data_IF_509716667039
#
_entry.id   IF_509716667039
#
_cell.length_a   1.000
_cell.length_b   1.000
_cell.length_c   1.000
_cell.angle_alpha   90.00
_cell.angle_beta   90.00
_cell.angle_gamma   90.00
#
_symmetry.space_group_name_H-M   'P 1'
#
loop_
_entity.id
_entity.type
_entity.pdbx_description
1 polymer ?
#
# COMPACT_ATOMS: atom_id res chain seq x y z
N UNK A 1 -6.79 -2.10 -27.55
CA UNK A 1 -6.31 -1.13 -27.04
C UNK A 1 -7.44 -0.99 -25.86
N UNK A 2 -7.39 -0.67 -24.58
CA UNK A 2 -8.67 -0.74 -23.71
C UNK A 2 -8.95 0.59 -23.86
N UNK A 3 -9.79 0.87 -23.23
CA UNK A 3 -10.46 2.25 -23.05
C UNK A 3 -11.11 2.82 -21.79
N UNK A 4 -11.24 3.99 -21.80
CA UNK A 4 -11.44 4.35 -20.39
C UNK A 4 -12.78 3.75 -19.61
N UNK A 5 -13.58 3.26 -20.19
CA UNK A 5 -15.08 3.07 -20.00
C UNK A 5 -14.87 1.20 -19.60
N UNK A 6 -13.68 0.57 -20.02
CA UNK A 6 -13.50 -0.73 -19.68
C UNK A 6 -12.82 -1.13 -18.32
N UNK A 7 -13.61 -2.38 -17.67
CA UNK A 7 -13.56 -2.98 -16.88
C UNK A 7 -11.80 -3.40 -16.73
N UNK A 8 -11.12 -2.65 -15.61
CA UNK A 8 -9.74 -3.07 -15.35
C UNK A 8 -9.66 -3.98 -14.05
N UNK A 9 -10.05 -3.91 -13.31
CA UNK A 9 -9.85 -4.81 -12.12
C UNK A 9 -11.49 -5.12 -11.23
N UNK A 10 -11.49 -6.02 -11.25
CA UNK A 10 -12.62 -6.85 -10.20
C UNK A 10 -12.15 -6.86 -8.53
N UNK A 11 -12.68 -5.96 -7.86
CA UNK A 11 -12.00 -6.45 -5.93
C UNK A 11 -13.54 -6.99 -5.60
N UNK A 12 -12.86 -8.16 -4.78
CA UNK A 12 -13.57 -8.63 -3.81
C UNK A 12 -13.77 -8.36 -2.59
N UNK A 13 -14.88 -7.92 -2.32
CA UNK A 13 -15.42 -7.67 -0.80
C UNK A 13 -16.56 -8.19 -0.01
N UNK A 14 -15.96 -9.01 1.30
CA UNK A 14 -16.78 -9.79 2.14
C UNK A 14 -18.40 -9.64 2.36
N UNK A 15 -19.11 -8.56 1.54
CA UNK A 15 -20.30 -8.03 1.56
C UNK A 15 -21.25 -8.52 2.77
N UNK A 16 -22.51 -7.43 2.80
CA UNK A 16 -22.98 -7.65 4.07
C UNK A 16 -24.19 -9.28 4.05
N UNK A 17 -24.45 -9.49 2.84
CA UNK A 17 -25.20 -10.75 2.63
C UNK A 17 -24.37 -12.21 2.76
N UNK A 18 -23.20 -12.11 3.36
CA UNK A 18 -22.46 -13.22 3.63
C UNK A 18 -21.74 -13.69 2.12
N UNK A 19 -22.25 -13.43 0.91
CA UNK A 19 -21.60 -13.84 -0.56
C UNK A 19 -20.58 -12.74 -0.41
N UNK A 20 -19.62 -13.08 -1.30
CA UNK A 20 -18.48 -11.99 -1.56
C UNK A 20 -19.03 -10.90 -2.47
N UNK A 21 -19.17 -9.93 -3.14
CA UNK A 21 -19.60 -8.92 -4.19
C UNK A 21 -18.12 -8.71 -4.79
N UNK A 22 -18.02 -8.69 -6.17
CA UNK A 22 -17.06 -8.35 -7.07
C UNK A 22 -17.62 -6.72 -7.20
N UNK A 23 -16.59 -6.05 -7.57
CA UNK A 23 -17.05 -4.19 -7.83
C UNK A 23 -16.24 -4.42 -8.87
N UNK A 24 -16.40 -3.98 -9.89
CA UNK A 24 -15.73 -3.59 -11.33
C UNK A 24 -15.27 -2.23 -11.16
N UNK A 25 -14.07 -2.07 -11.13
CA UNK A 25 -13.60 -1.07 -11.66
C UNK A 25 -13.21 -0.65 -13.06
N UNK A 26 -13.17 0.69 -13.77
CA UNK A 26 -12.87 0.89 -14.77
C UNK A 26 -11.26 1.58 -15.18
N UNK A 27 -10.78 1.52 -16.20
CA UNK A 27 -9.71 2.34 -15.87
C UNK A 27 -9.72 3.41 -15.70
N UNK A 28 -10.70 4.29 -15.96
CA UNK A 28 -10.89 5.51 -16.07
C UNK A 28 -11.36 5.83 -14.10
N UNK A 29 -11.75 4.83 -13.46
CA UNK A 29 -11.55 5.22 -11.90
C UNK A 29 -10.14 5.10 -11.61
N UNK A 30 -9.72 4.08 -12.25
CA UNK A 30 -7.95 4.60 -11.44
C UNK A 30 -7.36 5.38 -11.77
N UNK A 31 -7.35 5.87 -12.96
CA UNK A 31 -6.69 6.43 -13.53
C UNK A 31 -6.91 7.91 -13.02
N UNK A 32 -8.49 8.28 -12.78
CA UNK A 32 -8.89 9.65 -12.11
C UNK A 32 -8.61 9.33 -10.86
N UNK A 33 -8.64 8.44 -10.15
CA UNK A 33 -7.89 8.08 -8.61
C UNK A 33 -6.47 8.57 -8.57
N UNK A 34 -5.67 8.25 -8.84
CA UNK A 34 -3.87 8.39 -9.62
C UNK A 34 -3.94 9.40 -9.91
N UNK A 35 -4.44 10.46 -10.64
CA UNK A 35 -4.36 12.42 -10.75
C UNK A 35 -4.72 12.70 -9.51
N UNK A 36 -5.84 11.90 -8.83
CA UNK A 36 -6.07 13.05 -7.83
C UNK A 36 -4.88 12.84 -6.53
N UNK A 37 -4.96 11.81 -6.72
CA UNK A 37 -3.33 11.88 -5.34
C UNK A 37 -2.33 12.36 -5.88
N UNK A 38 -1.82 12.45 -7.14
CA UNK A 38 -0.81 13.41 -7.69
C UNK A 38 -0.75 14.65 -7.64
N UNK A 39 -2.20 15.51 -6.82
CA UNK A 39 -2.26 16.88 -6.42
C UNK A 39 -2.08 17.28 -4.90
N UNK A 40 -2.10 16.05 -4.38
CA UNK A 40 -1.86 15.92 -2.83
C UNK A 40 -0.77 15.69 -2.51
N UNK A 41 0.11 14.99 -2.85
CA UNK A 41 1.10 14.63 -2.30
C UNK A 41 2.47 15.65 -3.47
N UNK A 42 2.72 16.46 -2.89
CA UNK A 42 3.63 17.65 -3.64
C UNK A 42 5.10 16.88 -3.95
N UNK A 43 5.46 17.31 -5.31
CA UNK A 43 6.87 16.76 -5.31
C UNK A 43 6.80 15.22 -5.64
N UNK A 44 5.91 14.10 -5.83
CA UNK A 44 6.16 12.67 -5.66
C UNK A 44 6.55 12.47 -6.79
N UNK A 45 7.44 11.71 -6.66
CA UNK A 45 8.59 11.55 -7.95
C UNK A 45 9.59 10.23 -7.60
N UNK A 46 10.47 9.80 -8.44
CA UNK A 46 11.62 9.53 -8.52
C UNK A 46 12.63 9.44 -7.46
N UNK A 47 12.58 10.18 -6.65
CA UNK A 47 13.56 10.67 -5.54
C UNK A 47 12.74 9.96 -3.94
N UNK A 48 11.73 9.67 -4.26
CA UNK A 48 10.86 8.38 -3.35
C UNK A 48 11.33 7.35 -3.35
N UNK A 49 11.05 6.83 -2.03
CA UNK A 49 10.67 5.28 -2.27
C UNK A 49 9.45 4.97 -1.12
N UNK A 50 8.46 4.14 -1.68
CA UNK A 50 7.21 3.74 -1.65
C UNK A 50 7.64 2.25 -0.49
N UNK A 51 6.69 2.00 0.39
CA UNK A 51 6.94 0.43 1.15
C UNK A 51 5.85 -0.21 1.12
N UNK A 52 5.79 -0.96 -0.34
CA UNK A 52 4.23 -1.98 -0.45
C UNK A 52 3.99 -3.03 1.02
N UNK A 53 3.20 -3.03 1.78
CA UNK A 53 3.43 -4.01 2.86
C UNK A 53 1.78 -4.45 3.13
N UNK A 54 0.72 -3.62 2.25
CA UNK A 54 -0.46 -4.21 2.76
C UNK A 54 -1.03 -5.53 1.20
N UNK A 55 -1.23 -5.84 1.43
CA UNK A 55 -2.04 -6.96 0.44
C UNK A 55 -2.75 -6.36 -0.62
N UNK A 56 -2.12 -6.78 -2.40
CA UNK A 56 -3.18 -6.04 -3.38
C UNK A 56 -4.25 -6.12 -3.82
N UNK A 57 -4.52 -7.19 -2.76
CA UNK A 57 -6.21 -7.63 -2.93
C UNK A 57 -7.02 -6.69 -2.20
N UNK A 58 -5.97 -5.71 -1.38
CA UNK A 58 -7.11 -4.30 -1.12
C UNK A 58 -6.76 -2.97 -1.74
N UNK A 59 -8.07 -2.36 -2.30
CA UNK A 59 -8.27 -1.13 -3.23
C UNK A 59 -7.00 -0.62 -2.96
N UNK A 60 -6.92 -0.09 -1.55
CA UNK A 60 -5.61 0.90 -1.14
C UNK A 60 -4.59 0.66 -1.62
N UNK A 61 -3.34 -0.61 -1.44
CA UNK A 61 -2.65 -0.83 -1.88
C UNK A 61 -2.68 -0.91 -3.36
N UNK A 62 -3.67 -1.52 -4.23
CA UNK A 62 -3.32 -1.40 -5.37
C UNK A 62 -3.43 -0.11 -5.90
N UNK A 63 -4.01 0.99 -5.71
CA UNK A 63 -4.09 2.38 -6.26
C UNK A 63 -3.20 2.84 -5.65
N UNK A 64 -2.31 2.98 -4.51
CA UNK A 64 -1.12 3.58 -4.41
C UNK A 64 0.25 2.61 -4.97
N UNK A 65 0.07 1.51 -5.23
CA UNK A 65 1.09 1.17 -6.49
C UNK A 65 0.87 1.82 -7.70
N UNK A 66 -0.28 1.91 -8.27
CA UNK A 66 -0.53 2.84 -9.44
C UNK A 66 -0.25 4.26 -9.14
N UNK A 67 -0.24 4.87 -8.45
CA UNK A 67 0.44 6.38 -8.25
C UNK A 67 1.80 6.11 -7.87
N UNK A 68 2.34 5.48 -7.55
CA UNK A 68 3.78 5.12 -6.94
C UNK A 68 4.22 4.79 -8.54
N UNK A 69 3.69 3.72 -9.86
CA UNK A 69 4.69 4.08 -10.80
C UNK A 69 4.20 4.73 -12.04
N UNK A 70 2.73 4.84 -11.37
CA UNK A 70 2.74 6.44 -12.30
C UNK A 70 3.75 7.55 -12.29
N UNK A 71 3.85 8.22 -11.18
CA UNK A 71 4.82 9.23 -10.15
C UNK A 71 6.37 8.21 -10.52
N UNK A 72 6.67 7.69 -11.15
CA UNK A 72 7.91 6.68 -11.02
C UNK A 72 8.43 6.81 -9.91
N UNK A 73 8.19 6.46 -9.10
CA UNK A 73 8.50 5.87 -7.31
C UNK A 73 8.99 4.82 -7.12
N UNK A 74 10.30 4.57 -6.56
CA UNK A 74 10.37 3.31 -6.34
C UNK A 74 9.91 2.45 -5.05
N UNK A 75 9.40 1.41 -5.69
CA UNK A 75 8.62 0.44 -4.73
C UNK A 75 9.49 -0.86 -4.17
N UNK A 76 9.17 -0.41 -2.50
CA UNK A 76 9.92 -2.07 -1.97
C UNK A 76 8.73 -2.98 -1.36
N UNK A 77 8.84 -4.17 -1.26
CA UNK A 77 7.92 -4.92 -0.59
C UNK A 77 8.43 -4.97 0.41
N UNK A 78 7.16 -5.73 1.17
CA UNK A 78 7.35 -6.21 2.79
C UNK A 78 6.23 -7.09 3.31
N UNK A 79 6.07 -7.47 4.25
CA UNK A 79 4.29 -7.56 4.68
C UNK A 79 4.32 -6.42 6.26
N UNK A 80 3.47 -7.06 6.82
CA UNK A 80 2.65 -6.12 7.49
C UNK A 80 3.90 -7.26 8.70
N UNK A 81 3.72 -8.64 8.61
CA UNK A 81 4.77 -9.60 9.99
C UNK A 81 5.97 -9.01 10.19
N UNK A 82 6.91 -8.80 8.90
CA UNK A 82 8.36 -8.00 8.35
C UNK A 82 8.50 -6.71 8.59
N UNK A 83 7.47 -5.59 8.71
CA UNK A 83 7.42 -4.52 8.58
C UNK A 83 8.73 -3.47 9.45
N UNK A 84 8.34 -4.30 10.84
CA UNK A 84 9.32 -3.70 11.47
C UNK A 84 10.65 -4.48 12.62
N UNK A 85 12.00 -4.43 13.31
CA UNK A 85 12.66 -5.03 13.71
C UNK A 85 11.93 -5.41 14.91
N UNK A 86 11.26 -5.52 15.52
CA UNK A 86 10.16 -6.41 16.36
C UNK A 86 9.00 -7.30 15.52
N UNK A 87 8.62 -6.84 14.42
CA UNK A 87 8.17 -8.09 13.59
C UNK A 87 7.94 -9.58 13.63
N UNK A 88 6.72 -10.28 13.82
CA UNK A 88 7.14 -11.76 14.22
C UNK A 88 7.58 -12.94 13.29
N UNK A 89 7.88 -12.50 11.95
CA UNK A 89 8.55 -13.40 10.64
C UNK A 89 9.76 -12.54 10.22
N UNK A 90 10.62 -11.98 11.03
CA UNK A 90 12.10 -11.59 10.60
C UNK A 90 12.82 -12.03 12.16
N UNK A 91 14.12 -12.73 11.87
CA UNK A 91 14.94 -13.10 12.70
C UNK A 91 14.99 -11.82 13.34
N UNK A 92 15.35 -12.62 14.94
CA UNK A 92 15.35 -11.79 16.28
C UNK A 92 16.94 -11.05 16.19
N UNK A 93 16.87 -9.74 16.03
CA UNK A 93 17.99 -8.82 16.29
C UNK A 93 18.87 -8.46 14.89
N UNK A 94 17.62 -8.94 13.50
CA UNK A 94 18.04 -8.35 12.16
C UNK A 94 16.83 -7.32 11.89
N UNK A 95 16.95 -6.47 10.91
CA UNK A 95 16.39 -4.79 10.29
C UNK A 95 14.63 -5.62 10.07
N UNK A 96 14.01 -4.81 9.60
CA UNK A 96 12.49 -5.22 9.59
C UNK A 96 12.36 -4.37 8.01
N UNK A 97 11.64 -4.89 7.44
CA UNK A 97 11.80 -4.38 5.70
C UNK A 97 11.70 -2.64 6.34
N UNK A 98 11.40 -1.99 6.88
CA UNK A 98 10.78 -0.26 7.23
C UNK A 98 12.87 -0.04 7.29
N UNK A 99 13.04 -0.18 8.39
CA UNK A 99 14.64 -0.47 8.92
C UNK A 99 15.71 -0.78 7.30
N UNK A 100 15.46 -1.56 6.73
CA UNK A 100 16.52 -1.97 5.66
C UNK A 100 16.58 -1.01 4.23
N UNK A 101 14.75 -0.92 4.31
CA UNK A 101 14.12 -0.12 2.99
C UNK A 101 15.16 1.30 3.19
N UNK A 102 14.27 1.71 4.55
CA UNK A 102 14.55 3.17 4.67
C UNK A 102 13.66 4.34 3.39
N UNK A 103 12.15 3.68 3.81
CA UNK A 103 11.43 4.48 2.50
C UNK A 103 10.89 5.93 3.41
N UNK A 104 10.67 6.56 2.23
CA UNK A 104 9.98 8.03 2.29
C UNK A 104 8.43 8.36 2.67
N UNK A 105 7.89 7.13 1.55
CA UNK A 105 6.39 6.64 1.82
C UNK A 105 5.53 5.98 2.18
N UNK A 106 4.97 5.71 3.11
CA UNK A 106 3.96 4.24 3.07
C UNK A 106 2.41 4.48 3.47
N UNK A 107 1.85 3.35 2.81
CA UNK A 107 0.19 3.95 3.28
C UNK A 107 0.46 3.20 4.69
N UNK A 108 -0.68 3.96 5.75
CA UNK A 108 -0.79 2.92 6.79
C UNK A 108 -2.25 3.17 7.19
N UNK A 109 -2.50 2.18 8.17
CA UNK A 109 -3.84 1.99 8.36
C UNK A 109 -3.84 1.38 10.13
N UNK A 110 -5.37 1.88 10.86
CA UNK A 110 -5.20 1.92 12.46
C UNK A 110 -4.37 0.75 12.91
N UNK A 111 -4.58 -0.22 12.64
CA UNK A 111 -4.22 -1.49 13.28
C UNK A 111 -2.66 -1.49 12.82
N UNK A 112 -2.12 -0.91 11.69
CA UNK A 112 -0.45 -0.89 11.62
C UNK A 112 0.45 0.05 12.82
N UNK A 113 -0.71 1.46 12.47
CA UNK A 113 0.13 2.43 13.96
C UNK A 113 0.08 1.87 15.05
N UNK A 114 -1.22 1.23 15.32
CA UNK A 114 -0.84 0.56 16.40
C UNK A 114 0.10 -0.47 17.07
N UNK A 115 0.18 -1.18 15.54
CA UNK A 115 1.98 -2.33 15.65
C UNK A 115 3.38 -1.71 16.38
N UNK A 116 3.20 -0.22 15.41
CA UNK A 116 4.12 0.40 15.17
C UNK A 116 4.06 0.96 16.64
N UNK A 117 3.39 1.72 16.96
CA UNK A 117 3.14 2.04 18.35
C UNK A 117 3.59 1.36 19.43
N UNK A 118 2.84 -0.01 19.48
CA UNK A 118 3.02 -0.96 20.42
C UNK A 118 5.16 -1.45 20.82
N UNK A 119 5.57 -1.59 19.32
CA UNK A 119 6.89 -1.91 18.99
C UNK A 119 7.90 -0.77 19.85
N UNK A 120 7.13 -0.01 19.34
CA UNK A 120 7.80 1.77 20.49
C UNK A 120 7.61 1.85 21.53
N UNK A 121 6.89 1.44 22.21
CA UNK A 121 6.64 1.33 23.84
C UNK A 121 7.19 0.32 24.23
N UNK A 122 7.09 -0.72 23.66
CA UNK A 122 8.44 -2.03 24.61
C UNK A 122 9.44 -1.39 24.46
N UNK A 123 10.17 -0.54 24.05
CA UNK A 123 11.85 0.01 23.94
C UNK A 123 11.93 1.01 25.51
N UNK A 124 10.99 1.23 25.45
CA UNK A 124 11.12 2.62 26.60
C UNK A 124 10.78 1.68 28.11
#
# INVERSE_FOLDING_TARGET
LPIKKDTAVIMYTSGSTGLPKGVMMTHGNLVATAAAVMTVIPNLGSNDVFLAYLPLAHVFELEAEIVMTTAGVAIGYGSAMTLTDTSNKIKKGTKGDASALGPTLMTAVPAILDRVRDGVSKKV
#
